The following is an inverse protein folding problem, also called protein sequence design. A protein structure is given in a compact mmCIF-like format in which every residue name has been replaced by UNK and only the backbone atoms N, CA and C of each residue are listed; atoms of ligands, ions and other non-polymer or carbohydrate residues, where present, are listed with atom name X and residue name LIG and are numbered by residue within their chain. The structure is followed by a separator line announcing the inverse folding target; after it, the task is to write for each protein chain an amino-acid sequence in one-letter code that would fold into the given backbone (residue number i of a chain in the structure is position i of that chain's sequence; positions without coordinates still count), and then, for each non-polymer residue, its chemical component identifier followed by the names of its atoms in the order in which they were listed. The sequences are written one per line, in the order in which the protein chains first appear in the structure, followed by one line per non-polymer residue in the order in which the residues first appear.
data_IF_002387173976
#
_entry.id   IF_002387173976
#
_cell.length_a   1.000
_cell.length_b   1.000
_cell.length_c   1.000
_cell.angle_alpha   90.00
_cell.angle_beta   90.00
_cell.angle_gamma   90.00
#
_symmetry.space_group_name_H-M   'P 1'
#
loop_
_entity.id
_entity.type
_entity.pdbx_description
1 polymer ?
#
# COMPACT_ATOMS: atom_id res chain seq x y z
N UNK A 1 16.25 -5.79 23.35
CA UNK A 1 15.73 -5.58 21.95
C UNK A 1 17.04 -5.14 21.29
N UNK A 2 18.00 -4.58 21.42
CA UNK A 2 19.25 -4.51 20.47
C UNK A 2 19.48 -5.76 19.58
N UNK A 3 19.65 -6.95 20.36
CA UNK A 3 19.79 -8.42 19.89
C UNK A 3 18.87 -8.84 19.14
N UNK A 4 17.84 -8.42 19.55
CA UNK A 4 16.59 -9.20 19.08
C UNK A 4 16.43 -9.28 17.67
N UNK A 5 16.38 -6.65 17.12
CA UNK A 5 16.71 -6.44 15.97
C UNK A 5 17.52 -6.99 15.24
N UNK A 6 18.54 -7.41 15.91
CA UNK A 6 19.95 -7.92 15.34
C UNK A 6 19.54 -8.78 14.36
N UNK A 7 18.68 -9.75 15.11
CA UNK A 7 18.84 -11.44 14.77
C UNK A 7 17.65 -11.29 13.64
N UNK A 8 16.58 -10.45 13.89
CA UNK A 8 15.51 -10.42 12.31
C UNK A 8 15.87 -9.76 11.37
N UNK A 9 17.29 -8.57 11.77
CA UNK A 9 18.15 -8.19 10.45
C UNK A 9 18.52 -9.04 9.27
N UNK A 10 19.27 -9.69 10.39
CA UNK A 10 20.34 -10.97 9.66
C UNK A 10 19.47 -12.01 9.06
N UNK A 11 18.18 -12.67 9.72
CA UNK A 11 17.21 -13.51 9.15
C UNK A 11 17.03 -13.03 7.67
N UNK A 12 16.43 -11.37 8.07
CA UNK A 12 15.54 -11.36 6.31
C UNK A 12 16.96 -11.05 5.18
N UNK A 13 17.82 -10.40 6.17
CA UNK A 13 19.34 -10.19 4.88
C UNK A 13 19.52 -11.52 3.81
N UNK A 14 19.78 -12.31 4.60
CA UNK A 14 19.83 -13.73 4.42
C UNK A 14 18.72 -14.27 3.07
N UNK A 15 17.53 -13.94 3.70
CA UNK A 15 16.25 -14.52 3.03
C UNK A 15 15.99 -13.41 2.15
N UNK A 16 15.99 -12.40 1.84
CA UNK A 16 15.29 -11.44 1.37
C UNK A 16 15.11 -11.72 -0.16
N UNK A 17 15.66 -12.48 -1.11
CA UNK A 17 16.18 -12.36 -2.17
C UNK A 17 15.23 -14.17 -2.46
N UNK A 18 14.41 -14.67 -1.41
CA UNK A 18 13.95 -16.04 -1.77
C UNK A 18 12.46 -15.66 -1.41
N UNK A 19 12.03 -14.03 -1.75
CA UNK A 19 10.85 -13.35 -1.14
C UNK A 19 10.15 -12.83 -2.71
N UNK A 20 9.28 -13.37 -2.89
CA UNK A 20 8.50 -12.58 -4.21
C UNK A 20 7.64 -12.11 -4.53
N UNK A 21 6.77 -12.27 -2.77
CA UNK A 21 5.59 -10.70 -2.77
C UNK A 21 6.53 -9.35 -2.47
N UNK A 22 5.47 -8.54 -3.45
CA UNK A 22 6.16 -7.49 -3.42
C UNK A 22 5.44 -6.40 -2.17
N UNK A 23 4.54 -7.03 -1.17
CA UNK A 23 3.67 -6.34 -0.49
C UNK A 23 4.00 -6.16 0.65
N UNK A 24 3.21 -5.69 1.43
CA UNK A 24 4.06 -5.17 3.30
C UNK A 24 3.94 -6.30 3.61
N UNK A 25 2.83 -6.87 4.06
CA UNK A 25 2.25 -7.93 5.03
C UNK A 25 3.17 -9.05 5.53
N UNK A 26 3.60 -9.65 3.67
CA UNK A 26 4.65 -11.03 3.74
C UNK A 26 5.75 -10.68 2.20
N UNK A 27 6.03 -9.55 2.40
CA UNK A 27 6.74 -8.91 1.23
C UNK A 27 7.55 -8.09 1.43
N UNK A 28 8.37 -7.60 0.36
CA UNK A 28 9.33 -7.06 0.58
C UNK A 28 9.29 -5.68 1.13
N UNK A 29 8.07 -5.14 0.46
CA UNK A 29 7.94 -3.54 0.85
C UNK A 29 7.81 -3.57 2.20
N UNK A 30 7.15 -4.61 3.52
CA UNK A 30 7.16 -4.81 4.96
C UNK A 30 9.04 -4.72 5.25
N UNK A 31 9.54 -5.47 4.57
CA UNK A 31 11.19 -5.61 5.06
C UNK A 31 11.92 -4.26 4.63
N UNK A 32 11.66 -3.38 3.37
CA UNK A 32 12.54 -2.01 2.94
C UNK A 32 11.75 -1.29 4.21
N UNK A 33 10.65 -1.09 5.16
CA UNK A 33 10.13 -0.66 5.83
C UNK A 33 10.83 -1.07 6.88
N UNK A 34 11.05 -2.16 7.34
CA UNK A 34 12.15 -2.54 8.68
C UNK A 34 13.24 -2.30 8.10
N UNK A 35 14.01 -2.37 7.43
CA UNK A 35 15.71 -1.94 6.97
C UNK A 35 15.59 -0.52 6.91
N UNK A 36 15.15 0.74 6.65
CA UNK A 36 15.19 1.83 6.84
C UNK A 36 15.09 2.37 8.16
N UNK A 37 14.07 1.87 9.20
CA UNK A 37 13.86 2.08 10.74
C UNK A 37 15.08 1.25 10.95
N UNK A 38 15.67 -0.05 11.08
CA UNK A 38 16.97 -0.41 11.53
C UNK A 38 18.10 0.13 11.00
N UNK A 39 18.55 0.71 10.03
CA UNK A 39 19.55 1.60 9.66
C UNK A 39 19.59 2.59 10.43
N UNK A 40 18.61 3.38 10.52
CA UNK A 40 18.18 4.94 11.64
C UNK A 40 18.85 4.59 13.02
N UNK A 41 17.91 3.48 13.34
CA UNK A 41 17.71 3.07 15.37
C UNK A 41 19.30 2.26 15.26
N UNK A 42 19.66 2.02 14.28
CA UNK A 42 21.43 0.83 14.61
C UNK A 42 22.50 2.08 14.48
N UNK A 43 22.21 3.00 13.56
CA UNK A 43 23.04 4.11 12.83
C UNK A 43 24.19 3.39 11.95
N UNK A 44 23.41 2.22 11.17
CA UNK A 44 24.79 1.47 9.85
C UNK A 44 24.10 1.64 8.74
N UNK A 45 24.51 2.41 8.04
CA UNK A 45 24.13 3.11 6.62
C UNK A 45 23.78 1.47 5.59
N UNK A 46 24.54 0.77 5.58
CA UNK A 46 24.33 -0.71 5.21
C UNK A 46 23.00 -1.47 5.02
N UNK A 47 21.82 -0.85 6.16
CA UNK A 47 20.77 -1.31 6.19
C UNK A 47 19.78 -0.74 5.31
N UNK A 48 20.42 0.81 4.89
CA UNK A 48 19.23 1.47 4.06
C UNK A 48 19.68 1.40 3.07
N UNK A 49 20.87 1.05 2.38
CA UNK A 49 21.41 0.84 0.69
C UNK A 49 20.81 -0.64 0.29
N UNK A 50 20.80 -1.38 1.65
CA UNK A 50 19.53 -2.80 1.13
C UNK A 50 18.53 -2.19 0.98
N UNK A 51 17.86 -1.05 1.92
CA UNK A 51 16.27 -1.34 1.79
C UNK A 51 15.75 -0.07 0.32
N UNK A 52 17.49 0.63 -0.33
CA UNK A 52 16.76 1.39 -1.08
C UNK A 52 16.82 0.25 -2.97
N UNK A 53 17.83 -0.38 -2.59
CA UNK A 53 18.35 -1.65 -3.83
C UNK A 53 16.41 -2.65 -3.93
N UNK A 54 16.21 -2.87 -2.45
CA UNK A 54 14.75 -3.59 -2.23
C UNK A 54 13.14 -2.84 -2.90
N UNK A 55 13.66 -1.58 -2.69
CA UNK A 55 12.38 -0.93 -3.10
C UNK A 55 12.58 -0.43 -4.31
N UNK A 56 13.44 -0.02 -5.23
CA UNK A 56 14.01 -0.14 -6.47
C UNK A 56 12.93 -1.39 -7.07
N UNK A 57 13.74 -2.52 -6.59
CA UNK A 57 12.72 -4.18 -6.92
C UNK A 57 11.46 -3.98 -6.67
N UNK A 58 10.71 -3.18 -5.65
CA UNK A 58 9.38 -3.14 -5.67
C UNK A 58 8.48 -2.28 -6.73
N UNK A 59 8.98 -1.22 -6.64
CA UNK A 59 8.56 -0.10 -8.01
C UNK A 59 8.69 -0.76 -8.74
N UNK A 60 9.84 -1.18 -9.52
CA UNK A 60 10.04 -1.61 -10.88
C UNK A 60 8.91 -2.72 -11.33
N UNK A 61 8.09 -3.16 -10.13
CA UNK A 61 6.78 -4.31 -10.77
C UNK A 61 5.70 -3.65 -10.41
N UNK A 62 5.90 -2.80 -9.72
CA UNK A 62 3.96 -2.42 -8.82
C UNK A 62 3.09 -2.05 -10.22
N UNK A 63 3.26 -1.40 -11.17
CA UNK A 63 1.83 -1.00 -12.16
C UNK A 63 1.95 -2.08 -12.99
N UNK A 64 2.53 -3.64 -13.01
CA UNK A 64 2.33 -4.48 -13.24
C UNK A 64 1.70 -5.39 -12.51
N UNK A 65 1.12 -5.13 -11.08
CA UNK A 65 0.78 -6.02 -9.84
C UNK A 65 -1.18 -6.38 -10.41
N UNK A 66 -1.29 -7.37 -10.61
CA UNK A 66 -2.94 -7.47 -10.75
C UNK A 66 -3.73 -7.09 -9.33
N UNK A 67 -2.94 -7.63 -8.27
CA UNK A 67 -3.41 -7.61 -6.93
C UNK A 67 -3.55 -5.72 -6.34
N UNK A 68 -4.65 -5.47 -6.10
CA UNK A 68 -4.91 -3.86 -5.63
C UNK A 68 -5.13 -4.06 -3.78
N UNK A 69 -4.89 -5.19 -3.43
CA UNK A 69 -5.02 -5.30 -2.05
C UNK A 69 -3.95 -4.48 -1.05
N UNK A 70 -4.13 -4.34 0.12
CA UNK A 70 -3.31 -3.51 0.85
C UNK A 70 -1.75 -4.19 1.72
N UNK A 71 -2.47 -5.81 1.70
CA UNK A 71 -1.10 -6.64 2.09
C UNK A 71 -0.13 -6.91 1.19
N UNK A 72 -1.21 -7.39 -0.04
CA UNK A 72 -0.13 -8.03 -1.25
C UNK A 72 0.55 -7.00 -2.63
N UNK A 73 -0.79 -6.10 -2.60
CA UNK A 73 -1.21 -5.80 -3.68
C UNK A 73 -0.71 -3.98 -4.19
N UNK A 74 -0.44 -3.15 -5.18
CA UNK A 74 -0.04 -2.19 -5.12
C UNK A 74 -0.29 -0.86 -4.59
N UNK A 75 -1.85 -1.11 -3.72
CA UNK A 75 -2.05 -0.35 -2.29
C UNK A 75 -1.24 -0.14 -1.49
N UNK A 76 -1.12 -1.11 -0.94
CA UNK A 76 0.26 -1.61 0.14
C UNK A 76 1.47 -0.66 -0.05
N UNK A 77 2.19 -1.07 -1.53
CA UNK A 77 2.94 -0.32 -2.30
C UNK A 77 3.16 1.00 -2.19
N UNK A 78 1.96 1.64 -2.34
CA UNK A 78 1.87 3.12 -2.89
C UNK A 78 1.88 3.97 -1.56
N UNK A 79 1.05 3.26 -0.44
CA UNK A 79 0.90 3.54 0.65
C UNK A 79 2.39 3.24 1.51
N UNK A 80 2.85 2.09 1.13
CA UNK A 80 4.72 2.10 1.98
C UNK A 80 6.00 3.46 1.23
N UNK A 81 5.55 3.79 0.75
CA UNK A 81 6.47 5.16 -0.37
C UNK A 81 5.78 6.32 -0.06
N UNK A 82 4.82 6.47 0.59
CA UNK A 82 4.01 7.94 1.17
C UNK A 82 4.78 7.61 2.39
N UNK A 83 4.41 6.72 2.90
CA UNK A 83 4.87 6.28 4.47
C UNK A 83 6.63 6.66 4.56
N UNK A 84 7.64 6.37 3.54
CA UNK A 84 9.05 6.12 3.67
C UNK A 84 9.42 8.03 3.38
N UNK A 85 8.71 8.67 2.16
CA UNK A 85 9.00 9.97 2.18
C UNK A 85 8.64 10.82 3.18
N UNK A 86 7.37 10.40 4.10
CA UNK A 86 7.06 11.42 5.10
C UNK A 86 7.56 11.04 6.34
N UNK A 87 7.74 9.96 6.45
CA UNK A 87 9.06 9.73 7.48
C UNK A 87 10.20 10.09 6.85
N UNK A 88 10.79 10.63 6.09
CA UNK A 88 12.18 11.36 5.63
C UNK A 88 13.08 9.98 5.30
N UNK A 89 12.28 8.93 4.94
CA UNK A 89 13.89 7.90 4.92
C UNK A 89 14.41 7.98 3.30
N UNK A 90 13.45 8.60 2.44
CA UNK A 90 13.74 8.57 0.95
C UNK A 90 13.02 10.26 0.78
N UNK A 91 13.99 10.66 -0.42
CA UNK A 91 13.17 11.69 -1.26
C UNK A 91 12.37 12.13 -2.60
N UNK A 92 11.43 12.71 -2.66
CA UNK A 92 11.14 12.10 -3.99
C UNK A 92 9.23 12.96 -3.74
N UNK A 93 8.89 13.50 -4.83
CA UNK A 93 7.48 13.59 -5.40
C UNK A 93 6.13 12.47 -5.10
N UNK A 94 5.70 11.60 -4.23
CA UNK A 94 5.00 10.68 -4.40
C UNK A 94 3.61 11.12 -5.57
N UNK A 95 3.36 11.67 -5.79
CA UNK A 95 2.54 12.19 -7.26
C UNK A 95 3.48 11.36 -8.26
N UNK A 96 4.85 11.80 -8.78
CA UNK A 96 5.29 11.30 -9.58
C UNK A 96 6.07 9.72 -9.33
N UNK A 97 5.97 9.34 -8.16
CA UNK A 97 6.38 8.01 -8.21
C UNK A 97 5.29 6.96 -8.41
N UNK A 98 4.15 7.38 -8.10
CA UNK A 98 2.72 6.36 -7.89
C UNK A 98 1.65 6.75 -9.00
N UNK A 99 2.09 7.73 -9.70
CA UNK A 99 1.14 8.23 -11.39
C UNK A 99 0.71 6.91 -11.85
N UNK A 100 1.34 6.06 -12.38
CA UNK A 100 1.19 4.85 -12.89
C UNK A 100 0.21 3.93 -11.93
N UNK A 101 0.53 3.99 -10.81
CA UNK A 101 -0.55 2.71 -9.72
C UNK A 101 -1.52 4.18 -9.80
N UNK A 102 -1.56 4.87 -9.49
CA UNK A 102 -3.27 5.71 -9.40
C UNK A 102 -4.02 5.57 -10.74
N UNK A 103 -2.92 5.46 -12.23
CA UNK A 103 -3.61 5.22 -13.22
C UNK A 103 -4.68 4.44 -13.08
N UNK A 104 -4.07 2.63 -12.40
CA UNK A 104 -4.69 1.79 -12.56
C UNK A 104 -5.67 1.31 -11.82
N UNK A 105 -5.51 2.23 -10.81
CA UNK A 105 -6.61 2.44 -9.15
C UNK A 105 -8.22 2.96 -10.08
N UNK A 106 -7.47 4.06 -10.56
CA UNK A 106 -8.42 4.87 -11.39
C UNK A 106 -9.34 3.85 -12.75
N UNK A 107 -8.58 3.20 -13.45
CA UNK A 107 -9.17 2.58 -14.38
C UNK A 107 -9.79 1.31 -14.28
N UNK A 108 -9.25 0.47 -13.06
CA UNK A 108 -10.25 -0.68 -12.48
C UNK A 108 -11.32 -0.08 -11.63
N UNK A 109 -11.46 1.60 -10.95
CA UNK A 109 -12.44 2.21 -10.61
C UNK A 109 -13.81 2.15 -11.68
N UNK A 110 -13.42 2.62 -13.16
CA UNK A 110 -14.32 2.71 -14.20
C UNK A 110 -15.17 1.30 -14.69
N UNK A 111 -14.52 0.32 -14.52
CA UNK A 111 -14.94 -1.05 -14.63
C UNK A 111 -15.65 -2.06 -13.74
N UNK A 112 -16.24 -1.41 -12.47
CA UNK A 112 -16.21 -2.05 -11.09
C UNK A 112 -17.27 -1.97 -10.12
N UNK A 113 -18.23 -2.42 -10.65
CA UNK A 113 -19.64 -2.73 -8.89
C UNK A 113 -19.08 -3.88 -8.58
N UNK A 114 -18.00 -4.77 -9.08
CA UNK A 114 -17.50 -6.42 -8.24
C UNK A 114 -16.01 -6.47 -7.41
N UNK A 115 -15.75 -4.85 -7.49
CA UNK A 115 -14.20 -5.07 -7.25
C UNK A 115 -13.86 -5.90 -5.87
N UNK A 116 -13.17 -6.46 -5.91
CA UNK A 116 -12.27 -7.24 -4.43
C UNK A 116 -11.64 -6.41 -3.73
N UNK A 117 -11.16 -5.39 -3.67
CA UNK A 117 -10.60 -3.87 -3.39
C UNK A 117 -11.53 -3.94 -2.08
N UNK A 118 -10.66 -4.33 -0.60
CA UNK A 118 -11.45 -4.23 0.53
C UNK A 118 -11.63 -2.53 0.21
N UNK A 119 -12.52 -1.60 0.81
CA UNK A 119 -13.00 -0.37 1.40
C UNK A 119 -11.83 -0.22 2.49
N UNK A 120 -11.65 -0.84 3.14
CA UNK A 120 -10.53 -0.59 3.93
C UNK A 120 -8.76 0.10 3.40
N UNK A 121 -8.80 -0.31 2.61
CA UNK A 121 -7.77 -0.31 2.00
C UNK A 121 -7.68 0.92 1.26
N UNK A 122 -8.66 1.05 0.28
CA UNK A 122 -9.19 2.36 -0.47
C UNK A 122 -9.32 3.79 0.65
N UNK A 123 -9.58 3.40 1.75
CA UNK A 123 -9.55 4.52 3.27
C UNK A 123 -8.38 5.15 3.42
N UNK A 124 -7.55 3.84 3.89
CA UNK A 124 -6.02 4.09 4.32
C UNK A 124 -5.25 4.81 3.20
N UNK A 125 -5.09 4.55 2.01
CA UNK A 125 -5.08 5.29 0.99
C UNK A 125 -5.22 6.93 0.65
N UNK A 126 -6.66 6.79 1.33
CA UNK A 126 -7.37 8.39 0.99
C UNK A 126 -6.38 9.06 2.36
N UNK A 127 -6.69 8.36 3.15
CA UNK A 127 -6.09 8.67 4.69
C UNK A 127 -4.14 9.00 4.17
N UNK A 128 -3.59 8.33 4.37
CA UNK A 128 -2.12 8.79 3.63
C UNK A 128 -1.98 9.81 2.68
N UNK A 129 -2.95 10.32 1.61
CA UNK A 129 -2.90 10.99 1.17
C UNK A 129 -3.31 12.70 1.37
N UNK A 130 -4.49 12.61 2.45
CA UNK A 130 -4.82 13.49 3.41
C UNK A 130 -3.70 14.21 4.35
N UNK A 131 -2.79 13.21 4.75
CA UNK A 131 -1.69 13.38 5.81
C UNK A 131 -0.21 13.98 5.11
N UNK A 132 -0.34 13.67 3.68
CA UNK A 132 0.51 14.48 3.01
C UNK A 132 0.38 15.73 2.30
N UNK A 133 -0.33 16.30 2.74
CA UNK A 133 -1.21 17.83 2.42
C UNK A 133 -1.20 17.99 0.82
N UNK A 134 -2.01 17.37 0.15
CA UNK A 134 -2.10 17.33 -1.46
C UNK A 134 -3.27 18.16 -1.54
N UNK A 135 -3.75 18.76 -2.66
CA UNK A 135 -4.85 19.26 -2.36
C UNK A 135 -5.98 17.99 -2.82
N UNK A 136 -7.36 19.28 -1.83
CA UNK A 136 -8.60 18.16 -2.10
C UNK A 136 -9.51 17.65 -2.80
N UNK A 137 -9.15 18.77 -4.42
CA UNK A 137 -9.85 18.42 -5.20
C UNK A 137 -9.30 17.42 -6.51
N UNK A 138 -8.19 17.04 -6.07
CA UNK A 138 -7.36 15.90 -6.44
C UNK A 138 -7.96 14.38 -6.34
N UNK A 139 -8.72 14.37 -4.65
CA UNK A 139 -8.96 12.87 -3.92
C UNK A 139 -10.01 13.27 -4.14
N UNK A 140 -11.59 14.08 -4.79
CA UNK A 140 -12.78 14.22 -5.37
C UNK A 140 -13.28 12.75 -5.78
N UNK A 141 -12.09 12.75 -6.17
CA UNK A 141 -12.47 11.33 -7.00
C UNK A 141 -12.57 9.98 -6.45
N UNK A 142 -11.18 9.58 -5.75
CA UNK A 142 -11.00 8.75 -4.78
C UNK A 142 -12.19 8.84 -3.42
N UNK A 143 -12.76 9.84 -2.86
CA UNK A 143 -13.59 10.38 -1.81
C UNK A 143 -14.65 9.53 -2.40
N UNK A 144 -15.29 10.29 -3.69
CA UNK A 144 -16.66 9.72 -4.31
C UNK A 144 -16.55 8.03 -4.88
N UNK A 145 -15.37 7.58 -5.20
CA UNK A 145 -15.29 6.23 -5.26
C UNK A 145 -15.71 5.27 -3.47
N UNK A 146 -14.73 5.85 -2.72
CA UNK A 146 -15.22 4.77 -1.62
C UNK A 146 -16.40 5.12 -0.86
N UNK A 147 -17.20 6.61 -1.26
CA UNK A 147 -18.77 6.63 -0.75
C UNK A 147 -19.28 5.85 -1.25
N UNK A 148 -19.16 5.74 -2.97
CA UNK A 148 -20.56 5.09 -4.01
C UNK A 148 -20.19 3.43 -3.56
N UNK A 149 -18.80 3.07 -2.98
CA UNK A 149 -18.78 1.50 -2.40
C UNK A 149 -19.64 1.60 -1.17
N UNK A 150 -19.53 2.22 -0.33
CA UNK A 150 -20.43 2.45 0.96
C UNK A 150 -21.40 2.77 0.80
N UNK A 151 -22.01 3.59 -0.16
CA UNK A 151 -23.70 2.80 -1.07
C UNK A 151 -24.19 2.05 -1.62
N UNK A 152 -23.43 1.02 -2.02
CA UNK A 152 -23.78 -0.29 -2.70
C UNK A 152 -23.74 -1.50 -1.62
N UNK A 153 -22.87 -1.13 -0.66
CA UNK A 153 -22.65 -1.96 0.61
C UNK A 153 -24.36 -1.67 1.60
N UNK A 154 -24.75 -0.55 1.50
CA UNK A 154 -25.99 -0.47 2.17
C UNK A 154 -27.14 -1.15 1.21
N UNK A 155 -27.44 -0.52 0.41
CA UNK A 155 -28.38 -1.02 -0.56
C UNK A 155 -28.29 -2.80 -1.11
N UNK A 156 -27.13 -3.29 -0.97
CA UNK A 156 -27.01 -4.71 -0.52
C UNK A 156 -27.89 -5.52 0.40
N UNK A 157 -27.41 -4.74 1.79
CA UNK A 157 -27.49 -4.81 3.11
C UNK A 157 -29.14 -4.99 3.42
N UNK A 158 -29.79 -3.29 2.79
CA UNK A 158 -30.92 -3.12 2.79
C UNK A 158 -31.96 -3.84 2.11
N UNK A 159 -31.45 -4.17 0.48
CA UNK A 159 -32.16 -5.32 -0.40
C UNK A 159 -32.50 -6.69 0.30
N UNK A 160 -31.31 -7.62 1.06
CA UNK A 160 -31.23 -8.37 1.47
C UNK A 160 -32.53 -8.82 3.15
N UNK A 161 -33.28 -7.64 2.67
CA UNK A 161 -34.58 -7.64 3.95
C UNK A 161 -35.61 -8.45 3.69
N UNK A 162 -35.91 -8.30 2.36
CA UNK A 162 -37.04 -8.64 1.84
C UNK A 162 -37.29 -10.27 0.88
N UNK A 163 -36.22 -10.91 0.98
CA UNK A 163 -36.16 -12.08 0.57
C UNK A 163 -36.17 -13.35 1.44
N UNK A 164 -36.10 -13.59 2.94
CA UNK A 164 -36.59 -14.31 3.96
C UNK A 164 -38.10 -14.54 3.88
N UNK A 165 -38.63 -14.20 3.95
CA UNK A 165 -40.07 -14.13 4.25
C UNK A 165 -41.17 -14.14 3.17
N UNK A 166 -40.50 -15.64 2.61
CA UNK A 166 -41.85 -16.74 1.74
C UNK A 166 -41.14 -18.00 1.76
N UNK A 167 -41.02 -18.65 2.91
CA UNK A 167 -41.31 -20.60 3.27
C UNK A 167 -43.25 -19.75 2.20
#
# INVERSE_FOLDING_TARGET
MKTILQNIANILMLNVHNIDSPGILEGKMGIVIFFYHYGRYSQNNIYSEIADELLDSVLDNVHRLPDLSFDQGAIGIAWGVRYLIRNEFIEGNPKEILSDVEDLLLKNYRNDLQSKIPISAVGLYIQSMIQDGSNIDEYERFINWGLKKYELYFLCLSNNSKSISRL
#
